data_IF_586886465335
#
_entry.id   IF_586886465335
#
_cell.length_a   1.000
_cell.length_b   1.000
_cell.length_c   1.000
_cell.angle_alpha   90.00
_cell.angle_beta   90.00
_cell.angle_gamma   90.00
#
_symmetry.space_group_name_H-M   'P 1'
#
loop_
_entity.id
_entity.type
_entity.pdbx_description
1 polymer ?
#
# COMPACT_ATOMS: atom_id res chain seq x y z
N UNK A 1 -9.25 -14.15 24.96
CA UNK A 1 -10.02 -13.32 23.32
C UNK A 1 -8.95 -11.99 23.76
N UNK A 2 -7.75 -11.83 23.60
CA UNK A 2 -7.71 -10.05 24.06
C UNK A 2 -8.39 -9.75 22.76
N UNK A 3 -8.97 -8.78 22.86
CA UNK A 3 -9.24 -7.24 21.58
C UNK A 3 -8.38 -6.71 21.81
N UNK A 4 -7.88 -6.66 20.59
CA UNK A 4 -7.11 -6.01 19.73
C UNK A 4 -7.58 -4.39 19.34
N UNK A 5 -6.95 -3.55 20.13
CA UNK A 5 -6.83 -1.88 19.41
C UNK A 5 -6.82 -1.99 18.04
N UNK A 6 -8.30 -1.24 17.59
CA UNK A 6 -8.67 -0.85 16.21
C UNK A 6 -7.32 -0.19 15.42
N UNK A 7 -6.97 -0.38 14.72
CA UNK A 7 -4.94 0.81 14.63
C UNK A 7 -5.74 1.40 13.34
N UNK A 8 -6.04 0.94 12.30
CA UNK A 8 -7.04 1.92 11.22
C UNK A 8 -8.82 1.69 11.50
N UNK A 9 -9.01 2.52 11.54
CA UNK A 9 -10.59 3.11 11.68
C UNK A 9 -11.10 3.92 9.98
N UNK A 10 -12.23 3.92 9.34
CA UNK A 10 -12.61 4.14 8.32
C UNK A 10 -14.00 4.64 8.50
N UNK A 11 -14.98 5.28 8.28
CA UNK A 11 -15.99 5.84 8.51
C UNK A 11 -16.71 6.83 7.59
N UNK A 12 -17.69 6.24 6.56
CA UNK A 12 -18.25 7.12 5.44
C UNK A 12 -16.94 7.51 4.37
N UNK A 13 -15.81 6.87 4.01
CA UNK A 13 -14.82 7.40 3.52
C UNK A 13 -15.00 7.62 1.95
N UNK A 14 -15.15 9.03 1.11
CA UNK A 14 -15.82 9.32 -0.14
C UNK A 14 -14.53 9.81 -0.72
N UNK A 15 -14.69 9.60 -1.81
CA UNK A 15 -13.71 10.06 -2.95
C UNK A 15 -14.37 10.96 -3.95
N UNK A 16 -14.36 11.49 -4.61
CA UNK A 16 -15.16 12.62 -5.86
C UNK A 16 -14.24 12.91 -6.46
N UNK A 17 -13.64 12.74 -8.03
CA UNK A 17 -12.86 13.25 -8.65
C UNK A 17 -13.66 14.38 -9.50
N UNK A 18 -13.05 15.94 -9.69
CA UNK A 18 -13.43 16.57 -10.70
C UNK A 18 -12.30 16.68 -11.75
N UNK A 19 -12.41 16.25 -12.98
CA UNK A 19 -11.45 16.23 -13.65
C UNK A 19 -11.48 17.26 -14.59
N UNK A 20 -10.60 18.24 -14.91
CA UNK A 20 -10.56 19.38 -16.08
C UNK A 20 -11.58 19.23 -17.18
N UNK A 21 -12.69 20.12 -17.70
CA UNK A 21 -13.43 19.75 -18.72
C UNK A 21 -13.01 19.60 -20.02
N UNK A 22 -13.31 18.55 -20.49
CA UNK A 22 -12.86 18.67 -22.12
C UNK A 22 -13.10 20.27 -22.62
N UNK A 23 -12.52 20.04 -24.46
CA UNK A 23 -13.03 21.27 -24.87
C UNK A 23 -14.07 21.73 -25.02
N UNK A 24 -15.23 20.69 -25.06
CA UNK A 24 -16.59 20.72 -25.17
C UNK A 24 -16.96 21.18 -24.21
N UNK A 25 -16.39 21.14 -23.00
CA UNK A 25 -17.49 20.90 -21.55
C UNK A 25 -16.88 22.84 -21.43
N UNK A 26 -15.46 23.25 -22.10
CA UNK A 26 -15.10 24.57 -21.80
C UNK A 26 -15.91 25.55 -22.77
N UNK A 27 -16.62 25.03 -24.15
CA UNK A 27 -16.92 25.62 -24.79
C UNK A 27 -18.96 25.61 -24.72
N UNK A 28 -19.39 25.16 -23.69
CA UNK A 28 -20.52 25.16 -22.69
C UNK A 28 -19.82 25.47 -21.90
N UNK A 29 -19.24 26.54 -21.00
CA UNK A 29 -18.94 27.08 -19.72
C UNK A 29 -18.27 26.28 -18.37
N UNK A 30 -17.90 25.37 -18.70
CA UNK A 30 -18.16 24.15 -17.76
C UNK A 30 -16.19 24.27 -17.97
N UNK A 31 -15.39 24.71 -16.79
CA UNK A 31 -14.56 24.05 -16.31
C UNK A 31 -13.95 22.66 -15.98
N UNK A 32 -14.56 21.89 -15.19
CA UNK A 32 -14.40 20.67 -14.80
C UNK A 32 -15.47 19.75 -15.83
N UNK A 33 -15.22 18.76 -15.70
CA UNK A 33 -15.85 17.42 -16.33
C UNK A 33 -17.08 17.17 -15.32
N UNK A 34 -17.53 15.86 -16.04
CA UNK A 34 -18.39 15.16 -14.95
C UNK A 34 -17.87 14.65 -13.83
N UNK A 35 -18.34 14.49 -12.80
CA UNK A 35 -17.68 14.20 -11.08
C UNK A 35 -17.72 12.87 -11.75
N UNK A 36 -16.54 12.06 -11.26
CA UNK A 36 -16.34 10.52 -10.84
C UNK A 36 -16.14 10.15 -9.53
N UNK A 37 -16.82 9.46 -9.17
CA UNK A 37 -16.83 9.00 -7.33
C UNK A 37 -15.94 7.65 -8.02
N UNK A 38 -15.09 7.73 -6.76
CA UNK A 38 -14.10 6.26 -6.92
C UNK A 38 -14.10 5.56 -5.33
N UNK A 39 -14.62 6.28 -4.19
CA UNK A 39 -14.96 5.49 -2.98
C UNK A 39 -16.84 6.31 -2.47
N UNK A 40 -17.79 5.68 -2.04
CA UNK A 40 -19.02 6.15 -1.96
C UNK A 40 -18.81 5.62 -0.45
N UNK A 41 -18.70 6.57 0.58
CA UNK A 41 -19.51 5.84 2.09
C UNK A 41 -18.84 4.93 2.62
N UNK A 42 -17.27 4.60 2.02
CA UNK A 42 -16.85 3.10 2.57
C UNK A 42 -16.41 3.15 3.90
N UNK A 43 -16.90 2.08 5.32
CA UNK A 43 -16.42 2.25 6.39
C UNK A 43 -16.39 0.53 7.09
N UNK A 44 -14.95 1.11 7.53
CA UNK A 44 -14.74 -0.66 7.74
C UNK A 44 -13.25 -0.54 9.16
N UNK A 45 -12.97 -1.00 10.38
CA UNK A 45 -11.64 -1.28 10.82
C UNK A 45 -10.76 -2.65 11.04
N UNK A 46 -10.07 -2.12 11.18
CA UNK A 46 -8.56 -2.94 10.92
C UNK A 46 -7.99 -3.10 12.60
N UNK A 47 -7.59 -4.24 13.11
CA UNK A 47 -6.92 -4.37 14.10
C UNK A 47 -5.15 -4.62 14.05
N UNK A 48 -4.50 -3.95 15.26
CA UNK A 48 -3.42 -4.37 15.42
C UNK A 48 -2.69 -5.51 15.37
N UNK A 49 -1.94 -5.68 14.33
CA UNK A 49 -1.32 -7.07 13.96
C UNK A 49 -1.99 -7.88 12.62
N UNK A 50 -3.34 -7.54 11.98
CA UNK A 50 -4.24 -7.97 11.30
C UNK A 50 -3.91 -7.49 9.82
N UNK A 51 -3.44 -8.60 9.08
CA UNK A 51 -3.64 -8.52 7.55
C UNK A 51 -5.05 -8.22 6.68
N UNK A 52 -5.43 -7.52 6.59
CA UNK A 52 -6.82 -6.89 5.42
C UNK A 52 -6.10 -7.11 4.41
N UNK A 53 -6.85 -8.13 3.09
CA UNK A 53 -7.16 -7.82 2.06
C UNK A 53 -8.00 -6.95 1.42
N UNK A 54 -8.26 -6.31 0.62
CA UNK A 54 -9.32 -5.45 -0.19
C UNK A 54 -9.21 -6.29 -1.74
N UNK A 55 -10.02 -6.66 -2.04
CA UNK A 55 -10.36 -7.46 -3.56
C UNK A 55 -11.71 -6.58 -4.26
N UNK A 56 -11.59 -6.90 -6.07
CA UNK A 56 -12.17 -5.84 -6.30
C UNK A 56 -11.66 -5.90 -7.75
N UNK A 57 -12.07 -5.43 -8.73
CA UNK A 57 -12.32 -5.10 -9.83
C UNK A 57 -11.09 -4.08 -10.44
N UNK A 58 -10.25 -3.95 -11.10
CA UNK A 58 -9.61 -2.71 -11.48
C UNK A 58 -11.02 -1.73 -11.95
N UNK A 59 -10.50 -0.35 -11.23
CA UNK A 59 -11.08 0.74 -10.94
C UNK A 59 -12.02 1.05 -9.99
N UNK A 60 -11.77 -0.69 -8.97
CA UNK A 60 -13.39 -0.63 -7.70
C UNK A 60 -13.19 0.60 -6.82
N UNK A 61 -11.62 1.09 -6.48
CA UNK A 61 -11.24 2.53 -5.61
C UNK A 61 -10.07 1.88 -4.70
N UNK A 62 -9.95 0.56 -4.84
CA UNK A 62 -8.90 0.34 -4.04
C UNK A 62 -7.32 1.08 -3.67
N UNK A 63 -6.60 1.25 -5.17
CA UNK A 63 -5.61 2.13 -4.93
C UNK A 63 -6.05 3.80 -3.98
N UNK A 64 -7.18 3.66 -4.47
CA UNK A 64 -7.91 5.65 -4.04
C UNK A 64 -7.79 5.12 -2.52
N UNK A 65 -8.34 4.28 -1.96
CA UNK A 65 -8.30 3.74 -0.96
C UNK A 65 -6.83 3.96 0.44
N UNK A 66 -5.92 3.01 -0.81
CA UNK A 66 -4.69 3.01 -0.25
C UNK A 66 -4.17 4.34 0.03
N UNK A 67 -4.26 5.28 -1.32
CA UNK A 67 -3.88 6.68 -1.21
C UNK A 67 -4.54 7.46 -0.08
N UNK A 68 -5.50 8.01 0.25
CA UNK A 68 -6.07 7.88 1.11
C UNK A 68 -5.42 7.80 2.92
N UNK A 69 -5.71 6.53 2.91
CA UNK A 69 -4.85 5.76 3.59
C UNK A 69 -3.42 6.43 4.32
N UNK A 70 -2.82 6.75 3.07
CA UNK A 70 -1.13 7.09 3.20
C UNK A 70 -1.06 8.40 2.96
N UNK A 71 -2.36 9.43 3.52
CA UNK A 71 -2.23 10.52 3.10
C UNK A 71 -1.82 10.96 1.94
N UNK A 72 -1.98 10.64 1.09
CA UNK A 72 -1.36 11.27 -0.51
C UNK A 72 -2.32 11.87 -1.54
N UNK A 73 -3.92 11.76 -0.88
CA UNK A 73 -5.45 12.02 -1.35
C UNK A 73 -5.79 12.33 0.03
N UNK A 74 -5.94 13.49 -0.09
CA UNK A 74 -7.84 14.06 0.89
C UNK A 74 -8.66 13.62 0.23
N UNK A 75 -9.60 12.84 1.43
CA UNK A 75 -11.20 12.28 1.28
C UNK A 75 -11.95 13.68 1.04
N UNK A 76 -13.01 13.23 0.01
CA UNK A 76 -13.66 14.43 -0.13
C UNK A 76 -14.96 14.58 1.27
N UNK A 77 -15.36 13.77 1.55
CA UNK A 77 -16.48 13.41 2.92
C UNK A 77 -16.04 12.17 3.77
N UNK A 78 -16.38 12.04 4.84
CA UNK A 78 -15.96 11.10 5.85
C UNK A 78 -14.67 11.32 6.39
N UNK A 79 -14.46 10.40 7.38
CA UNK A 79 -13.17 10.26 7.99
C UNK A 79 -12.30 8.96 8.22
N UNK A 80 -11.03 9.28 7.84
CA UNK A 80 -10.23 7.53 8.33
C UNK A 80 -9.34 8.07 9.65
N UNK A 81 -8.60 7.47 10.41
CA UNK A 81 -7.55 7.54 11.39
C UNK A 81 -6.28 6.12 10.58
N UNK A 82 -5.25 5.95 10.72
CA UNK A 82 -4.44 5.29 10.61
C UNK A 82 -3.65 5.85 12.09
N UNK A 83 -3.21 4.81 12.85
CA UNK A 83 -2.42 4.90 13.96
C UNK A 83 -3.05 5.99 15.38
N UNK A 84 -4.09 6.50 15.23
CA UNK A 84 -4.90 7.43 16.10
C UNK A 84 -4.77 9.02 15.17
N UNK A 85 -3.21 8.81 13.94
CA UNK A 85 -3.64 10.05 12.81
C UNK A 85 -4.33 10.09 11.86
N UNK A 86 -5.15 11.05 12.13
CA UNK A 86 -6.40 11.34 10.76
C UNK A 86 -6.20 11.73 9.62
N UNK A 87 -6.38 10.94 8.58
CA UNK A 87 -5.88 10.66 7.10
C UNK A 87 -6.26 12.32 6.51
N UNK A 88 -6.76 13.26 6.70
CA UNK A 88 -6.79 14.50 6.44
C UNK A 88 -5.92 15.42 7.35
N UNK A 89 -5.03 15.45 8.41
CA UNK A 89 -4.06 16.18 8.84
C UNK A 89 -2.85 16.35 8.82
N UNK A 90 -2.06 15.92 9.53
CA UNK A 90 -0.48 16.13 9.16
C UNK A 90 -0.51 14.97 8.13
N UNK A 91 0.26 15.02 7.41
CA UNK A 91 0.88 14.12 6.07
C UNK A 91 2.27 14.01 6.36
N UNK A 92 2.94 14.31 7.40
CA UNK A 92 3.80 13.76 7.92
C UNK A 92 3.84 13.44 9.23
N UNK A 93 3.36 13.16 9.54
CA UNK A 93 2.85 12.37 10.76
C UNK A 93 2.14 11.09 10.33
N UNK A 94 1.48 10.93 9.25
CA UNK A 94 0.96 9.73 9.16
C UNK A 94 1.87 9.56 8.15
N UNK A 95 2.95 9.84 7.24
CA UNK A 95 3.64 9.38 7.16
C UNK A 95 4.94 7.98 7.73
N UNK A 96 4.59 8.55 9.18
CA UNK A 96 5.74 8.42 10.18
C UNK A 96 4.92 6.52 10.77
N UNK A 97 3.76 6.86 10.36
CA UNK A 97 2.74 5.69 10.92
C UNK A 97 2.47 4.26 9.95
N UNK A 98 2.46 5.09 8.57
CA UNK A 98 2.64 4.38 7.58
C UNK A 98 2.94 4.29 6.12
N UNK A 99 3.41 3.35 6.01
CA UNK A 99 3.95 3.12 4.38
C UNK A 99 3.34 2.47 3.03
N UNK A 100 3.71 4.08 2.30
CA UNK A 100 2.79 3.21 1.26
C UNK A 100 3.85 2.54 -0.03
N UNK A 101 3.70 0.89 -0.44
CA UNK A 101 4.34 0.59 -1.39
C UNK A 101 3.46 0.13 -2.54
N UNK A 102 4.01 0.47 -3.51
CA UNK A 102 3.64 0.22 -5.04
C UNK A 102 4.62 -0.16 -5.71
N UNK A 103 3.89 -1.51 -6.56
CA UNK A 103 4.60 -2.52 -7.17
C UNK A 103 5.39 -1.35 -8.38
N UNK A 104 5.07 -0.18 -9.53
CA UNK A 104 6.04 0.20 -10.14
C UNK A 104 6.41 1.66 -9.58
N UNK A 105 7.88 1.89 -8.87
CA UNK A 105 8.02 2.78 -8.42
C UNK A 105 9.17 3.54 -9.13
N UNK A 106 9.04 4.44 -9.90
CA UNK A 106 9.15 5.90 -10.57
C UNK A 106 10.34 6.36 -9.74
N UNK A 107 9.89 6.46 -8.49
CA UNK A 107 10.86 7.89 -7.73
C UNK A 107 12.08 7.12 -7.07
N UNK A 108 12.48 6.10 -7.96
CA UNK A 108 14.01 5.43 -7.34
C UNK A 108 14.94 6.42 -8.86
N UNK A 109 16.44 6.91 -8.59
CA UNK A 109 17.34 7.06 -9.33
C UNK A 109 18.05 5.97 -9.63
N UNK A 110 17.38 5.68 -11.12
CA UNK A 110 17.76 4.44 -12.34
C UNK A 110 19.43 4.74 -12.17
N UNK A 111 20.20 5.95 -12.18
CA UNK A 111 21.77 5.54 -12.35
C UNK A 111 23.11 5.47 -11.22
N UNK A 112 22.08 5.28 -10.17
CA UNK A 112 22.34 4.79 -8.61
C UNK A 112 22.55 3.47 -8.30
N UNK A 113 23.13 3.30 -7.71
CA UNK A 113 22.65 1.54 -7.01
C UNK A 113 21.42 1.29 -6.22
N UNK A 114 21.18 0.39 -6.02
CA UNK A 114 19.70 0.00 -4.78
C UNK A 114 20.55 0.38 -3.17
N UNK A 115 21.47 0.39 -3.00
CA UNK A 115 22.02 0.89 -1.97
C UNK A 115 22.00 2.40 -1.53
N UNK A 116 22.51 2.88 -2.57
CA UNK A 116 22.55 4.44 -3.00
C UNK A 116 20.98 5.26 -2.43
N UNK A 117 20.21 4.52 -3.60
CA UNK A 117 18.93 4.46 -3.56
C UNK A 117 18.20 4.90 -1.86
N UNK A 118 18.78 3.57 -1.13
CA UNK A 118 17.63 3.26 -0.40
C UNK A 118 18.77 4.32 0.83
N UNK A 119 20.20 4.55 0.95
CA UNK A 119 20.45 5.65 1.66
C UNK A 119 19.90 6.92 1.21
N UNK A 120 19.51 7.21 0.40
CA UNK A 120 18.87 8.64 -0.13
C UNK A 120 17.51 8.81 0.79
N UNK A 121 16.81 7.89 0.47
CA UNK A 121 15.41 7.53 1.62
C UNK A 121 15.43 7.56 2.84
N UNK A 122 16.50 7.17 3.34
CA UNK A 122 16.94 6.60 4.80
C UNK A 122 16.88 8.54 5.07
N UNK A 123 18.03 9.51 4.34
CA UNK A 123 17.99 10.47 4.72
C UNK A 123 16.92 11.52 4.56
N UNK A 124 15.88 11.42 3.66
CA UNK A 124 14.72 11.89 3.90
C UNK A 124 13.71 11.30 5.08
N UNK A 125 13.88 10.18 5.41
CA UNK A 125 13.33 9.75 6.50
C UNK A 125 13.83 10.44 8.18
N UNK A 126 14.76 11.26 8.08
CA UNK A 126 15.61 12.21 8.81
C UNK A 126 16.21 10.74 9.65
N UNK A 127 16.72 9.62 9.21
CA UNK A 127 17.53 8.66 10.06
C UNK A 127 19.19 9.28 9.88
N UNK A 128 20.10 9.26 10.75
CA UNK A 128 21.12 9.70 10.86
C UNK A 128 22.07 8.99 10.03
N UNK A 129 22.75 9.69 9.28
CA UNK A 129 23.61 8.70 8.26
C UNK A 129 24.00 6.95 8.73
N UNK A 130 24.72 7.24 9.59
CA UNK A 130 25.97 6.04 10.00
C UNK A 130 24.30 5.19 10.81
N UNK A 131 23.04 4.80 11.10
CA UNK A 131 21.99 4.34 11.31
C UNK A 131 21.07 4.38 10.34
N UNK A 132 20.80 5.09 9.27
CA UNK A 132 20.36 4.77 8.01
C UNK A 132 21.09 4.27 7.01
N UNK A 133 22.53 3.99 6.74
CA UNK A 133 23.19 3.05 6.02
C UNK A 133 23.49 1.13 7.05
N UNK A 134 23.25 1.37 8.32
CA UNK A 134 22.94 0.09 8.44
C UNK A 134 21.71 -0.14 8.24
N UNK A 135 20.64 0.55 8.31
CA UNK A 135 19.13 0.33 8.02
C UNK A 135 19.00 -0.39 7.19
N UNK A 136 19.86 0.47 6.07
CA UNK A 136 19.62 0.31 4.38
C UNK A 136 19.91 -1.34 4.27
N UNK A 137 21.24 -1.34 4.75
CA UNK A 137 21.76 -2.29 4.68
C UNK A 137 21.43 -3.89 4.95
N UNK A 138 20.91 -3.82 6.01
CA UNK A 138 19.78 -4.78 7.29
C UNK A 138 19.25 -5.22 5.94
N UNK A 139 18.26 -4.33 5.72
CA UNK A 139 16.76 -4.31 4.90
C UNK A 139 16.57 -4.95 3.26
N UNK A 140 18.32 -4.28 2.46
CA UNK A 140 18.59 -5.17 1.39
C UNK A 140 18.91 -6.87 1.64
N UNK A 141 19.01 -6.98 3.14
CA UNK A 141 19.53 -8.61 2.97
C UNK A 141 18.33 -9.04 3.20
N UNK A 142 17.34 -8.57 3.90
CA UNK A 142 16.06 -8.89 4.49
C UNK A 142 15.25 -9.51 3.40
N UNK A 143 15.02 -8.39 2.22
CA UNK A 143 14.25 -8.42 0.71
C UNK A 143 15.15 -9.20 -0.34
N UNK A 144 16.64 -10.00 0.30
CA UNK A 144 17.09 -10.56 -0.50
C UNK A 144 17.96 -10.30 -2.06
N UNK A 145 18.19 -8.96 -1.52
CA UNK A 145 18.73 -7.76 -2.37
C UNK A 145 20.71 -7.51 -1.70
N UNK A 146 21.08 -7.97 -0.66
CA UNK A 146 22.25 -7.95 -0.63
C UNK A 146 23.42 -8.35 -1.55
N UNK A 147 23.51 -9.02 -2.49
CA UNK A 147 24.38 -9.48 -3.51
C UNK A 147 24.54 -8.50 -4.65
N UNK A 148 22.96 -8.27 -5.00
CA UNK A 148 22.81 -7.16 -5.79
C UNK A 148 22.68 -5.57 -5.42
N UNK A 149 22.90 -5.18 -4.20
CA UNK A 149 22.70 -4.16 -3.37
C UNK A 149 23.46 -2.82 -4.41
N UNK A 150 24.64 -3.13 -4.58
CA UNK A 150 25.74 -2.09 -5.45
C UNK A 150 25.66 -2.30 -7.09
N UNK A 151 24.75 -3.02 -7.18
CA UNK A 151 24.26 -2.61 -8.80
C UNK A 151 22.86 -1.67 -8.78
N UNK A 152 23.39 -0.99 -10.45
CA UNK A 152 22.10 0.10 -10.60
C UNK A 152 21.09 -0.28 -10.99
N UNK A 153 20.22 0.60 -9.84
CA UNK A 153 18.44 0.44 -10.34
C UNK A 153 18.13 0.03 -11.86
N UNK A 154 18.80 0.38 -12.64
CA UNK A 154 18.30 0.37 -14.26
C UNK A 154 18.65 -1.29 -14.61
N UNK A 155 19.07 -1.60 -13.58
CA UNK A 155 19.85 -3.25 -14.30
C UNK A 155 19.02 -3.92 -13.42
N UNK A 156 18.42 -3.67 -12.54
CA UNK A 156 17.34 -4.30 -11.38
C UNK A 156 16.07 -5.01 -12.46
N UNK A 157 15.51 -6.54 -12.17
CA UNK A 157 14.49 -6.78 -12.63
C UNK A 157 13.79 -6.52 -12.21
N UNK A 158 11.95 -6.25 -12.48
CA UNK A 158 11.10 -6.08 -11.48
C UNK A 158 10.69 -6.46 -10.89
N UNK A 159 10.86 -7.64 -10.34
CA UNK A 159 11.42 -8.40 -8.88
C UNK A 159 12.20 -7.81 -7.95
N UNK A 160 13.31 -7.54 -8.60
CA UNK A 160 14.45 -6.72 -7.63
C UNK A 160 13.60 -5.28 -7.15
N UNK A 161 13.25 -4.62 -8.12
CA UNK A 161 12.46 -2.96 -8.18
C UNK A 161 11.22 -3.51 -7.30
N UNK A 162 10.79 -4.44 -7.02
CA UNK A 162 9.43 -4.49 -6.26
C UNK A 162 10.45 -5.32 -4.72
N UNK A 163 11.51 -5.18 -4.55
CA UNK A 163 11.72 -5.92 -3.50
C UNK A 163 12.25 -4.61 -2.67
N UNK A 164 13.05 -3.82 -3.61
CA UNK A 164 13.57 -2.65 -2.91
C UNK A 164 12.69 -1.22 -2.55
N UNK A 165 11.64 -1.18 -3.53
CA UNK A 165 10.38 -0.89 -2.87
C UNK A 165 9.78 -0.89 -1.50
N UNK A 166 9.87 -2.27 -1.25
CA UNK A 166 9.20 -2.72 0.02
C UNK A 166 10.37 -2.37 0.96
N UNK A 167 11.69 -2.35 1.08
CA UNK A 167 12.81 -2.24 1.79
C UNK A 167 12.75 -1.05 2.21
N UNK A 168 12.43 -0.01 0.70
CA UNK A 168 12.51 1.55 1.29
C UNK A 168 10.58 1.66 2.02
N UNK A 169 10.04 1.16 2.03
CA UNK A 169 8.80 1.00 2.85
C UNK A 169 8.84 0.85 4.46
N UNK A 170 10.39 0.01 4.09
CA UNK A 170 10.55 -0.27 5.65
C UNK A 170 11.29 0.47 6.49
N UNK A 171 11.98 1.47 5.96
CA UNK A 171 12.90 2.38 6.27
C UNK A 171 12.43 2.87 7.73
N UNK A 172 11.54 3.99 7.71
CA UNK A 172 11.18 4.67 8.76
C UNK A 172 10.39 3.47 9.80
N UNK A 173 10.37 2.30 9.53
CA UNK A 173 9.63 1.07 10.65
C UNK A 173 8.43 1.88 10.94
N UNK A 174 7.03 2.02 9.61
CA UNK A 174 5.99 2.13 10.19
C UNK A 174 5.13 0.63 10.92
N UNK A 175 4.46 1.07 11.63
CA UNK A 175 3.40 0.60 12.04
C UNK A 175 2.01 -0.13 11.14
N UNK A 176 2.24 0.40 9.47
CA UNK A 176 0.98 0.25 9.06
C UNK A 176 1.97 0.16 7.69
N UNK A 177 1.59 -1.17 6.93
CA UNK A 177 2.32 -1.65 5.15
C UNK A 177 0.55 -0.93 4.55
N UNK A 178 0.76 -0.22 3.39
CA UNK A 178 -0.22 -0.01 2.59
C UNK A 178 0.30 -1.05 1.41
N UNK A 179 -0.07 -1.89 0.89
CA UNK A 179 0.45 -2.81 -0.10
C UNK A 179 -0.10 -2.68 -1.32
N UNK A 180 -0.36 -1.74 -2.38
CA UNK A 180 -1.19 -2.08 -4.02
C UNK A 180 -0.02 -2.90 -4.83
N UNK A 181 -0.52 -4.22 -4.96
CA UNK A 181 -0.65 -5.05 -5.71
C UNK A 181 0.94 -5.53 -5.99
N UNK A 182 1.18 -6.07 -4.70
CA UNK A 182 3.00 -5.97 -4.24
C UNK A 182 3.22 -7.30 -5.01
N UNK A 183 2.89 -8.29 -5.41
CA UNK A 183 3.17 -9.36 -6.24
C UNK A 183 3.00 -9.42 -7.92
N UNK A 184 2.46 -8.39 -8.36
CA UNK A 184 1.93 -8.00 -9.73
C UNK A 184 3.01 -8.34 -10.86
N UNK A 185 2.95 -9.14 -11.73
CA UNK A 185 3.67 -9.03 -12.84
C UNK A 185 5.24 -9.57 -12.43
N UNK A 186 5.14 -10.57 -11.15
CA UNK A 186 6.53 -11.53 -10.59
C UNK A 186 6.31 -12.75 -11.61
N UNK A 187 7.34 -13.46 -11.44
CA UNK A 187 7.31 -15.11 -11.98
C UNK A 187 6.96 -15.59 -10.43
N UNK A 188 6.54 -16.52 -10.98
CA UNK A 188 5.50 -17.64 -9.88
C UNK A 188 6.24 -17.55 -8.34
N UNK A 189 7.22 -18.28 -8.67
CA UNK A 189 8.45 -18.54 -7.50
C UNK A 189 9.23 -17.12 -6.87
N UNK A 190 9.38 -15.97 -7.38
CA UNK A 190 9.55 -14.96 -6.75
C UNK A 190 8.03 -13.95 -6.21
N UNK A 191 6.63 -14.04 -6.44
CA UNK A 191 5.76 -13.58 -5.94
C UNK A 191 5.66 -14.54 -4.95
N UNK A 192 5.70 -15.90 -4.99
CA UNK A 192 5.10 -16.64 -3.36
C UNK A 192 6.72 -16.05 -2.26
N UNK A 193 7.80 -16.25 -2.72
CA UNK A 193 8.73 -16.09 -1.75
C UNK A 193 8.56 -14.52 -0.77
N UNK A 194 7.85 -13.70 -2.17
CA UNK A 194 7.50 -12.34 -1.70
C UNK A 194 6.56 -12.08 -0.78
N UNK A 195 5.34 -12.72 -0.76
CA UNK A 195 4.49 -13.16 0.06
C UNK A 195 4.15 -13.66 1.35
N UNK A 196 5.50 -14.66 1.41
CA UNK A 196 5.87 -15.52 2.72
C UNK A 196 6.72 -13.99 3.50
N UNK A 197 7.57 -13.31 2.64
CA UNK A 197 8.34 -12.35 3.44
C UNK A 197 7.53 -11.38 3.65
N UNK A 198 6.89 -10.72 2.89
CA UNK A 198 5.61 -9.63 3.31
C UNK A 198 4.60 -10.01 4.71
N UNK A 199 4.17 -11.49 4.66
CA UNK A 199 3.67 -11.85 5.79
C UNK A 199 4.31 -12.32 7.24
N UNK A 200 5.23 -13.11 6.96
CA UNK A 200 5.71 -13.59 7.78
C UNK A 200 6.92 -12.65 8.66
N UNK A 201 7.41 -12.24 7.90
CA UNK A 201 8.79 -11.08 8.21
C UNK A 201 8.55 -9.80 8.76
N UNK A 202 7.99 -9.16 7.78
CA UNK A 202 7.34 -7.73 7.51
C UNK A 202 6.30 -7.31 8.20
N UNK A 203 5.17 -8.26 8.57
CA UNK A 203 3.96 -8.25 8.99
C UNK A 203 3.99 -8.35 10.63
N UNK A 204 4.21 -10.47 10.46
CA UNK A 204 4.03 -10.87 11.58
C UNK A 204 4.69 -10.67 12.95
N UNK A 205 5.80 -10.95 12.08
CA UNK A 205 7.27 -11.06 13.31
C UNK A 205 7.39 -9.47 13.94
N UNK A 206 7.37 -8.99 13.26
CA UNK A 206 7.51 -7.04 13.33
C UNK A 206 6.68 -6.42 14.10
N UNK A 207 5.12 -7.40 14.29
CA UNK A 207 3.88 -6.98 14.89
C UNK A 207 3.18 -5.42 14.29
N UNK A 208 3.36 -5.46 13.33
CA UNK A 208 2.88 -4.73 12.11
C UNK A 208 1.67 -5.50 11.51
N UNK A 209 0.25 -4.23 11.02
CA UNK A 209 -0.64 -4.28 10.41
C UNK A 209 -0.25 -3.89 9.21
N UNK A 210 -0.99 -4.36 8.28
CA UNK A 210 -1.31 -4.41 6.59
C UNK A 210 -2.65 -4.05 5.76
N UNK A 211 -2.48 -3.63 4.81
CA UNK A 211 -4.01 -3.63 4.20
C UNK A 211 -3.20 -3.72 2.72
N UNK A 212 -3.66 -4.63 2.02
CA UNK A 212 -3.36 -5.61 0.92
C UNK A 212 -4.01 -5.16 -0.32
N UNK A 213 -4.29 -4.50 -1.41
CA UNK A 213 -5.06 -4.15 -2.38
C UNK A 213 -4.10 -5.50 -3.57
N UNK A 214 -5.02 -6.25 -3.60
CA UNK A 214 -4.65 -7.60 -4.92
C UNK A 214 -6.24 -7.75 -5.60
N UNK A 215 -6.04 -8.49 -6.77
CA UNK A 215 -7.16 -8.85 -7.90
C UNK A 215 -6.64 -10.13 -7.91
N UNK A 216 -5.65 -10.91 -7.46
CA UNK A 216 -5.38 -12.22 -6.92
C UNK A 216 -6.21 -12.92 -6.11
N UNK A 217 -6.59 -13.83 -5.93
CA UNK A 217 -7.42 -14.77 -5.35
C UNK A 217 -6.30 -15.53 -3.87
N UNK A 218 -5.56 -16.29 -5.16
CA UNK A 218 -4.10 -16.80 -4.46
C UNK A 218 -3.25 -16.02 -3.39
N UNK A 219 -3.15 -14.79 -3.87
CA UNK A 219 -2.29 -13.58 -2.99
C UNK A 219 -3.36 -13.46 -1.82
N UNK A 220 -4.22 -13.20 -2.26
CA UNK A 220 -5.32 -12.93 -0.73
C UNK A 220 -5.65 -14.10 -0.01
N UNK A 221 -6.06 -15.09 -0.39
CA UNK A 221 -5.69 -16.76 0.70
C UNK A 221 -4.18 -16.90 0.78
N UNK A 222 -2.91 -16.61 0.61
CA UNK A 222 -2.04 -16.73 1.36
C UNK A 222 -1.28 -15.74 2.03
N UNK A 223 -2.19 -14.96 2.22
CA UNK A 223 -1.31 -13.57 3.33
C UNK A 223 -2.48 -13.03 4.18
N UNK A 224 -4.11 -12.92 3.73
CA UNK A 224 -4.79 -11.51 4.73
C UNK A 224 -5.44 -12.82 5.87
N UNK A 225 -6.09 -12.24 6.77
CA UNK A 225 -6.65 -12.42 7.58
C UNK A 225 -7.83 -12.33 7.53
N UNK A 226 -8.22 -11.23 6.85
CA UNK A 226 -9.69 -11.26 6.56
C UNK A 226 -9.43 -10.07 5.18
N UNK A 227 -11.00 -10.28 4.17
CA UNK A 227 -10.95 -10.34 2.76
C UNK A 227 -12.30 -9.35 2.82
N UNK A 228 -11.81 -7.95 2.24
CA UNK A 228 -12.81 -6.83 1.73
C UNK A 228 -13.59 -6.78 0.59
N UNK A 229 -14.63 -6.89 -0.26
CA UNK A 229 -15.11 -7.07 -1.27
C UNK A 229 -15.14 -5.55 -1.96
N UNK A 230 -14.62 -4.56 -2.53
CA UNK A 230 -15.27 -3.49 -3.09
C UNK A 230 -15.20 -3.63 -4.44
N UNK A 231 -16.61 -3.01 -4.97
CA UNK A 231 -16.89 -2.94 -6.11
C UNK A 231 -17.37 -1.71 -6.31
N UNK A 232 -16.77 -1.24 -7.95
CA UNK A 232 -18.07 0.36 -7.73
C UNK A 232 -17.60 1.69 -7.09
N UNK A 233 -16.45 1.30 -5.44
CA UNK A 233 -16.44 2.23 -4.83
C UNK A 233 -16.67 2.07 -3.90
N UNK A 234 -17.91 1.06 -3.80
CA UNK A 234 -18.56 0.72 -2.41
C UNK A 234 -17.81 -0.86 -1.98
N UNK A 235 -17.88 -0.96 -0.68
CA UNK A 235 -17.89 -2.18 0.10
C UNK A 235 -19.12 -3.04 -0.01
N UNK A 236 -18.85 -4.34 -0.84
CA UNK A 236 -19.94 -5.12 -0.75
C UNK A 236 -20.11 -6.62 0.28
N UNK A 237 -18.71 -6.50 1.37
CA UNK A 237 -19.03 -7.76 1.93
C UNK A 237 -17.86 -7.64 2.48
N UNK A 238 -17.70 -8.82 3.81
CA UNK A 238 -16.20 -9.08 4.25
C UNK A 238 -16.23 -10.72 4.32
N UNK A 239 -15.48 -11.51 3.97
CA UNK A 239 -15.19 -12.77 4.14
C UNK A 239 -14.08 -13.40 4.92
N UNK A 240 -14.11 -14.35 5.40
CA UNK A 240 -12.35 -15.54 5.54
C UNK A 240 -11.82 -15.39 4.12
N UNK A 241 -10.75 -15.78 4.58
CA UNK A 241 -9.89 -16.00 3.12
C UNK A 241 -9.93 -17.07 2.45
N UNK A 242 -10.43 -18.38 3.26
CA UNK A 242 -10.58 -19.78 2.64
C UNK A 242 -12.47 -19.54 1.94
N UNK A 243 -12.89 -18.58 1.79
CA UNK A 243 -14.20 -18.51 1.40
C UNK A 243 -14.46 -17.50 0.36
N UNK A 244 -13.24 -16.97 -0.45
CA UNK A 244 -13.34 -16.24 -1.56
C UNK A 244 -13.88 -16.42 -2.64
N UNK A 245 -13.26 -18.16 -2.98
CA UNK A 245 -13.98 -18.28 -4.40
C UNK A 245 -16.26 -18.39 -4.36
N UNK A 246 -16.63 -18.44 -3.20
CA UNK A 246 -17.78 -18.79 -2.95
C UNK A 246 -18.55 -17.19 -3.26
N UNK A 247 -17.55 -16.34 -2.80
CA UNK A 247 -18.10 -14.78 -2.50
C UNK A 247 -18.02 -13.93 -4.38
N UNK A 248 -16.86 -14.99 -4.97
CA UNK A 248 -16.67 -14.33 -6.46
C UNK A 248 -17.55 -15.49 -7.31
N UNK A 249 -18.11 -16.11 -6.68
CA UNK A 249 -19.10 -17.13 -7.03
C UNK A 249 -18.03 -17.81 -8.56
N UNK A 250 -17.38 -18.29 -8.32
CA UNK A 250 -16.17 -19.28 -8.84
C UNK A 250 -15.81 -20.65 -8.66
#
# INVERSE_FOLDING_TARGET
MTGGRDIIVVDGLTKIFRPPGSARDLLRGRLFGAPVTALAAVSFTVRAGEIVCVMGPNGAGKSTLLRMLGGLLTPTEGAATVDGVSVAGSASELRRRASFVVGDERSFQWTISGRENLHYFAALHGLPAVAGRARAGELLERVGLGAAADRRYREYSRGMRQRLAIARGLLGAPRVLLLDEPTLGLDPRGARDLRLFLRDEAVRASGRTAILCTNDPGEARAMADRVLFLEAGRLKGESAPDRIEQELGL
#
